data_IF_110376974485
#
_entry.id   IF_110376974485
#
_cell.length_a   1.000
_cell.length_b   1.000
_cell.length_c   1.000
_cell.angle_alpha   90.00
_cell.angle_beta   90.00
_cell.angle_gamma   90.00
#
_symmetry.space_group_name_H-M   'P 1'
#
loop_
_entity.id
_entity.type
_entity.pdbx_description
1 polymer ?
#
# COMPACT_ATOMS: atom_id res chain seq x y z
N UNK A 1 -36.61 -15.05 2.37
CA UNK A 1 -35.59 -14.48 2.88
C UNK A 1 -35.20 -13.18 1.76
N UNK A 2 -35.03 -12.03 2.06
CA UNK A 2 -34.08 -10.91 1.88
C UNK A 2 -32.98 -12.11 0.63
N UNK A 3 -32.27 -11.95 -0.47
CA UNK A 3 -31.07 -12.21 -0.86
C UNK A 3 -29.65 -10.87 -0.03
N UNK A 4 -29.10 -11.96 0.56
CA UNK A 4 -27.75 -11.44 0.71
C UNK A 4 -26.88 -10.62 0.08
N UNK A 5 -26.51 -9.49 0.08
CA UNK A 5 -24.98 -8.86 -0.90
C UNK A 5 -24.04 -9.95 -0.87
N UNK A 6 -23.40 -9.68 -2.08
CA UNK A 6 -22.14 -10.36 -2.17
C UNK A 6 -20.80 -9.81 -1.48
N UNK A 7 -20.14 -10.60 -0.61
CA UNK A 7 -19.03 -9.63 0.08
C UNK A 7 -18.17 -9.11 -0.95
N UNK A 8 -17.69 -7.89 -0.40
CA UNK A 8 -16.37 -7.06 -1.56
C UNK A 8 -15.35 -7.78 -1.79
N UNK A 9 -15.26 -8.81 -0.74
CA UNK A 9 -13.99 -9.60 -1.10
C UNK A 9 -14.37 -10.40 -2.35
N UNK A 10 -15.88 -11.25 -2.34
CA UNK A 10 -16.03 -11.89 -3.06
C UNK A 10 -15.99 -11.72 -4.39
N UNK A 11 -16.59 -10.19 -4.38
CA UNK A 11 -16.47 -9.44 -5.66
C UNK A 11 -14.87 -9.28 -6.52
N UNK A 12 -14.47 -8.56 -5.52
CA UNK A 12 -12.79 -8.44 -6.27
C UNK A 12 -12.17 -9.52 -7.08
N UNK A 13 -11.99 -11.00 -5.89
CA UNK A 13 -11.57 -12.06 -6.54
C UNK A 13 -12.11 -12.29 -7.52
N UNK A 14 -13.45 -12.49 -8.17
CA UNK A 14 -14.49 -12.47 -9.16
C UNK A 14 -13.64 -11.72 -10.45
N UNK A 15 -13.77 -10.73 -9.64
CA UNK A 15 -12.96 -9.22 -11.13
C UNK A 15 -11.41 -9.60 -11.54
N UNK A 16 -10.53 -9.98 -10.71
CA UNK A 16 -9.35 -10.45 -10.52
C UNK A 16 -9.05 -11.34 -11.70
N UNK A 17 -9.92 -12.72 -11.00
CA UNK A 17 -10.12 -13.98 -11.98
C UNK A 17 -10.53 -14.09 -13.20
N UNK A 18 -12.10 -13.08 -13.89
CA UNK A 18 -12.43 -13.01 -15.14
C UNK A 18 -11.41 -11.94 -16.01
N UNK A 19 -10.30 -11.62 -15.40
CA UNK A 19 -9.27 -10.59 -16.58
C UNK A 19 -10.33 -9.56 -16.90
N UNK A 20 -11.07 -8.99 -16.72
CA UNK A 20 -12.01 -7.97 -17.49
C UNK A 20 -12.91 -8.83 -18.54
N UNK A 21 -12.89 -10.07 -18.47
CA UNK A 21 -13.54 -10.21 -19.97
C UNK A 21 -14.96 -11.54 -19.28
N UNK A 22 -15.98 -11.13 -20.28
CA UNK A 22 -16.92 -12.73 -19.67
C UNK A 22 -16.18 -14.05 -19.50
N UNK A 23 -16.51 -15.41 -18.68
CA UNK A 23 -15.85 -16.03 -18.09
C UNK A 23 -16.08 -17.23 -19.07
N UNK A 24 -17.73 -16.56 -19.57
CA UNK A 24 -17.66 -17.78 -21.21
C UNK A 24 -16.35 -18.05 -22.03
N UNK A 25 -16.35 -19.23 -22.41
CA UNK A 25 -14.90 -18.97 -23.29
C UNK A 25 -15.26 -18.56 -24.72
N UNK A 26 -16.33 -19.24 -25.10
CA UNK A 26 -16.65 -18.46 -26.14
C UNK A 26 -17.21 -17.19 -26.64
N UNK A 27 -17.23 -16.31 -25.11
CA UNK A 27 -17.90 -15.16 -25.59
C UNK A 27 -16.75 -14.22 -25.67
N UNK A 28 -15.94 -14.19 -24.53
CA UNK A 28 -14.83 -13.32 -24.21
C UNK A 28 -15.50 -11.65 -24.02
N UNK A 29 -16.18 -11.26 -24.22
CA UNK A 29 -16.83 -10.21 -24.42
C UNK A 29 -15.53 -8.97 -23.19
N UNK A 30 -14.91 -8.22 -23.57
CA UNK A 30 -15.04 -7.11 -22.64
C UNK A 30 -16.16 -6.44 -21.68
N UNK A 31 -15.78 -6.37 -20.52
CA UNK A 31 -16.58 -6.25 -19.05
C UNK A 31 -16.04 -4.66 -18.99
N UNK A 32 -15.20 -4.00 -18.83
CA UNK A 32 -14.73 -2.98 -18.70
C UNK A 32 -14.97 -1.67 -19.65
N UNK A 33 -15.86 -0.96 -20.57
CA UNK A 33 -15.71 -0.06 -21.02
C UNK A 33 -15.56 0.94 -20.82
N UNK A 34 -15.48 2.19 -22.44
CA UNK A 34 -15.47 3.18 -21.97
C UNK A 34 -16.82 3.93 -21.26
N UNK A 35 -18.14 3.58 -21.72
CA UNK A 35 -19.27 3.66 -21.22
C UNK A 35 -20.34 3.76 -20.23
N UNK A 36 -19.26 2.83 -19.58
CA UNK A 36 -19.66 1.91 -17.92
C UNK A 36 -19.47 -0.01 -18.52
N UNK A 37 -19.26 -0.11 -16.77
CA UNK A 37 -18.93 -1.28 -16.56
C UNK A 37 -20.21 -2.34 -16.97
N UNK A 38 -19.89 -3.36 -17.58
CA UNK A 38 -21.57 -4.54 -17.85
C UNK A 38 -21.09 -5.92 -17.35
N UNK A 39 -20.86 -5.90 -15.93
CA UNK A 39 -20.03 -6.97 -15.17
C UNK A 39 -21.37 -7.78 -14.47
N UNK A 40 -21.77 -8.86 -14.90
CA UNK A 40 -22.86 -9.54 -13.91
C UNK A 40 -22.19 -10.46 -13.35
N UNK A 41 -22.78 -10.76 -12.03
CA UNK A 41 -22.32 -11.73 -11.02
C UNK A 41 -23.27 -12.83 -10.95
N UNK A 42 -23.26 -14.27 -11.47
CA UNK A 42 -24.25 -15.11 -11.70
C UNK A 42 -23.68 -16.47 -10.84
N UNK A 43 -25.06 -16.97 -10.16
CA UNK A 43 -25.17 -17.81 -9.20
C UNK A 43 -24.62 -19.27 -10.47
N UNK A 44 -23.33 -20.69 -10.19
CA UNK A 44 -23.45 -21.20 -10.59
C UNK A 44 -23.97 -22.24 -10.01
N UNK A 45 -25.14 -22.59 -8.95
CA UNK A 45 -26.75 -23.14 -8.38
C UNK A 45 -26.90 -21.99 -8.12
N UNK A 46 -28.44 -21.72 -8.57
CA UNK A 46 -28.97 -20.80 -8.49
C UNK A 46 -29.09 -20.62 -6.62
N UNK A 47 -29.28 -18.88 -6.47
CA UNK A 47 -28.96 -18.89 -4.97
C UNK A 47 -30.02 -18.82 -4.27
N UNK A 48 -31.50 -19.07 -4.75
CA UNK A 48 -32.25 -19.90 -4.05
C UNK A 48 -32.92 -21.19 -3.62
N UNK A 49 -31.65 -21.94 -3.88
CA UNK A 49 -31.50 -23.45 -3.73
C UNK A 49 -30.53 -23.46 -2.87
N UNK A 50 -29.76 -22.24 -2.78
CA UNK A 50 -27.87 -22.60 -1.80
C UNK A 50 -28.25 -21.44 -0.41
N UNK A 51 -28.84 -20.52 -1.12
CA UNK A 51 -28.63 -19.18 0.00
C UNK A 51 -27.19 -18.74 0.13
N UNK A 52 -26.34 -19.08 -0.60
CA UNK A 52 -24.76 -19.11 -0.75
C UNK A 52 -24.48 -17.86 -2.35
N UNK A 53 -23.88 -16.95 -1.38
CA UNK A 53 -23.09 -16.20 -1.99
C UNK A 53 -21.22 -16.96 -2.09
N UNK A 54 -20.47 -17.32 -1.88
CA UNK A 54 -19.74 -18.08 -2.12
C UNK A 54 -18.64 -17.85 -3.64
N UNK A 55 -17.34 -17.61 -2.96
CA UNK A 55 -16.89 -17.80 -4.24
C UNK A 55 -16.69 -18.64 -5.18
N UNK A 56 -16.57 -19.91 -4.75
CA UNK A 56 -16.95 -20.95 -5.91
C UNK A 56 -18.04 -21.00 -6.68
N UNK A 57 -19.11 -20.76 -6.17
CA UNK A 57 -20.35 -20.70 -6.50
C UNK A 57 -21.22 -19.56 -7.25
N UNK A 58 -19.60 -18.54 -7.89
CA UNK A 58 -20.13 -17.20 -8.48
C UNK A 58 -19.41 -17.06 -9.71
N UNK A 59 -19.71 -16.85 -10.52
CA UNK A 59 -18.98 -16.83 -11.77
C UNK A 59 -19.12 -14.94 -12.42
N UNK A 60 -18.47 -14.47 -13.21
CA UNK A 60 -18.77 -13.14 -14.15
C UNK A 60 -18.88 -12.96 -15.65
N UNK A 61 -19.81 -12.86 -15.56
CA UNK A 61 -20.21 -12.80 -17.09
C UNK A 61 -20.80 -11.55 -17.29
N UNK A 62 -20.87 -11.45 -19.23
CA UNK A 62 -21.76 -10.28 -19.76
C UNK A 62 -23.15 -10.30 -19.48
N UNK A 63 -24.04 -9.59 -19.72
CA UNK A 63 -25.19 -9.47 -19.57
C UNK A 63 -26.02 -10.36 -20.48
N UNK A 64 -25.56 -10.79 -21.68
CA UNK A 64 -25.96 -11.65 -22.99
C UNK A 64 -25.57 -13.19 -21.87
N UNK A 65 -24.69 -13.44 -21.42
CA UNK A 65 -24.11 -14.82 -21.20
C UNK A 65 -25.08 -15.17 -20.01
N UNK A 66 -25.20 -13.95 -18.62
CA UNK A 66 -25.91 -14.27 -17.79
C UNK A 66 -27.31 -14.88 -18.25
N UNK A 67 -28.19 -13.64 -19.45
CA UNK A 67 -29.18 -14.33 -19.35
C UNK A 67 -29.66 -15.39 -20.04
N UNK A 68 -28.63 -15.88 -20.95
CA UNK A 68 -28.42 -17.33 -21.73
C UNK A 68 -28.37 -18.12 -20.52
N UNK A 69 -28.13 -18.08 -19.14
CA UNK A 69 -27.42 -19.12 -18.10
C UNK A 69 -28.86 -19.12 -17.48
N UNK A 70 -29.35 -17.40 -16.66
CA UNK A 70 -30.26 -17.75 -16.04
C UNK A 70 -31.65 -18.05 -16.34
N UNK A 71 -32.17 -17.70 -17.80
CA UNK A 71 -33.69 -17.53 -18.42
C UNK A 71 -33.45 -18.43 -19.57
N UNK A 72 -32.49 -18.47 -20.52
CA UNK A 72 -33.08 -19.34 -21.74
C UNK A 72 -32.62 -20.99 -21.62
N UNK A 73 -31.87 -21.38 -20.43
CA UNK A 73 -31.13 -22.75 -20.03
C UNK A 73 -30.25 -22.89 -21.22
N UNK A 74 -29.67 -22.08 -21.61
CA UNK A 74 -28.84 -22.55 -22.68
C UNK A 74 -27.63 -22.43 -22.52
N UNK A 75 -26.98 -22.91 -20.98
CA UNK A 75 -26.05 -23.75 -20.20
C UNK A 75 -25.85 -24.18 -19.54
N UNK A 76 -25.33 -25.42 -18.72
CA UNK A 76 -25.92 -25.91 -17.71
C UNK A 76 -24.92 -25.29 -16.32
N UNK A 77 -25.53 -25.58 -15.29
CA UNK A 77 -24.30 -25.20 -14.01
C UNK A 77 -23.21 -26.13 -13.86
N UNK A 78 -23.06 -27.14 -14.66
CA UNK A 78 -21.46 -27.81 -15.18
C UNK A 78 -20.80 -27.24 -15.98
N UNK A 79 -21.43 -27.21 -16.92
CA UNK A 79 -20.07 -25.74 -17.90
C UNK A 79 -20.07 -24.65 -17.57
N UNK A 80 -21.06 -23.63 -16.49
CA UNK A 80 -20.52 -22.89 -16.10
C UNK A 80 -19.42 -22.89 -14.94
N UNK A 81 -19.17 -24.19 -14.20
CA UNK A 81 -18.60 -24.17 -13.23
C UNK A 81 -17.13 -24.61 -14.17
N UNK A 82 -17.22 -25.37 -14.99
CA UNK A 82 -15.85 -25.55 -15.75
C UNK A 82 -15.45 -24.27 -16.24
N UNK A 83 -16.37 -23.25 -16.46
CA UNK A 83 -15.44 -21.85 -17.08
C UNK A 83 -14.55 -21.42 -16.43
N UNK A 84 -14.48 -21.58 -14.71
CA UNK A 84 -14.05 -20.96 -13.89
C UNK A 84 -12.59 -21.61 -14.01
N UNK A 85 -12.38 -23.24 -13.81
CA UNK A 85 -11.54 -23.85 -14.55
C UNK A 85 -10.88 -23.29 -15.69
N UNK A 86 -11.26 -23.38 -17.02
CA UNK A 86 -10.96 -23.15 -17.98
C UNK A 86 -9.86 -21.39 -18.56
N UNK A 87 -11.09 -20.32 -17.53
CA UNK A 87 -10.30 -18.83 -17.01
C UNK A 87 -9.16 -19.45 -16.70
N UNK A 88 -8.63 -19.98 -15.16
CA UNK A 88 -7.51 -20.18 -14.74
C UNK A 88 -6.55 -20.92 -15.22
N UNK A 89 -6.77 -21.71 -16.20
CA UNK A 89 -5.95 -22.70 -16.52
C UNK A 89 -5.41 -21.42 -18.37
N UNK A 90 -6.24 -21.07 -18.83
CA UNK A 90 -6.16 -19.49 -19.34
C UNK A 90 -4.59 -18.68 -19.18
N UNK A 91 -5.51 -18.31 -17.71
CA UNK A 91 -4.57 -17.03 -17.52
C UNK A 91 -3.16 -17.66 -16.87
N UNK A 92 -3.37 -18.99 -16.32
CA UNK A 92 -1.73 -19.53 -16.21
C UNK A 92 -1.02 -19.70 -17.64
N UNK A 93 -1.88 -20.05 -18.44
CA UNK A 93 -0.79 -20.28 -20.11
C UNK A 93 -0.40 -19.05 -20.36
N UNK A 94 -1.41 -18.10 -20.50
CA UNK A 94 -0.81 -16.95 -21.13
C UNK A 94 0.11 -15.91 -20.07
N UNK A 95 0.22 -16.01 -19.16
CA UNK A 95 1.03 -14.87 -17.53
C UNK A 95 1.90 -16.14 -17.61
N UNK A 96 1.94 -17.39 -17.08
CA UNK A 96 2.52 -18.48 -16.43
C UNK A 96 3.81 -18.56 -17.40
N UNK A 97 4.15 -18.29 -18.42
CA UNK A 97 5.28 -18.26 -19.44
C UNK A 97 6.58 -17.88 -18.85
N UNK A 98 7.36 -18.98 -18.82
CA UNK A 98 9.03 -18.43 -18.82
C UNK A 98 9.82 -18.03 -19.83
N UNK A 99 10.34 -17.04 -19.34
CA UNK A 99 10.80 -16.10 -20.34
C UNK A 99 13.06 -16.82 -20.23
N UNK A 100 13.11 -16.68 -21.04
CA UNK A 100 15.14 -16.81 -21.28
C UNK A 100 16.05 -15.70 -20.90
N UNK A 101 15.41 -14.63 -20.76
CA UNK A 101 15.89 -13.72 -20.13
C UNK A 101 15.80 -12.69 -19.39
N UNK A 102 15.79 -11.36 -18.30
CA UNK A 102 15.48 -10.82 -18.05
C UNK A 102 14.77 -9.53 -18.44
N UNK A 103 15.07 -9.01 -19.93
CA UNK A 103 14.71 -7.80 -20.65
C UNK A 103 13.51 -8.36 -21.56
N UNK A 104 13.09 -10.11 -21.31
CA UNK A 104 12.14 -10.43 -22.01
C UNK A 104 10.94 -10.05 -21.00
N UNK A 105 11.19 -10.67 -19.86
CA UNK A 105 10.59 -10.37 -18.60
C UNK A 105 9.82 -9.03 -18.63
N UNK A 106 10.96 -8.39 -18.60
CA UNK A 106 10.62 -6.39 -17.91
C UNK A 106 9.89 -6.20 -19.20
N UNK A 107 10.14 -6.12 -20.69
CA UNK A 107 8.91 -6.02 -21.56
C UNK A 107 7.84 -6.62 -21.27
N UNK A 108 7.25 -7.37 -20.90
CA UNK A 108 6.08 -7.88 -20.31
C UNK A 108 5.56 -7.13 -19.28
N UNK A 109 6.49 -6.92 -18.16
CA UNK A 109 6.33 -6.85 -16.81
C UNK A 109 5.89 -5.30 -16.50
N UNK A 110 6.75 -4.30 -17.65
CA UNK A 110 6.59 -2.99 -17.65
C UNK A 110 5.01 -2.39 -17.87
N UNK A 111 4.74 -2.71 -18.99
CA UNK A 111 3.14 -2.46 -19.60
C UNK A 111 2.33 -2.00 -17.98
N UNK A 112 2.11 -3.39 -17.21
CA UNK A 112 1.72 -3.63 -16.66
C UNK A 112 1.92 -2.66 -14.90
N UNK A 113 2.64 -2.94 -14.57
CA UNK A 113 3.13 -1.59 -13.48
C UNK A 113 3.42 -0.31 -14.06
N UNK A 114 3.25 -0.06 -15.22
CA UNK A 114 3.34 1.50 -15.99
C UNK A 114 1.64 1.98 -15.93
N UNK A 115 0.80 0.97 -16.34
CA UNK A 115 -0.41 1.20 -15.60
C UNK A 115 -1.16 1.07 -14.87
N UNK A 116 -0.47 0.62 -13.51
CA UNK A 116 -0.90 0.32 -11.83
C UNK A 116 -0.69 2.07 -11.69
N UNK A 117 0.69 2.45 -12.14
CA UNK A 117 1.07 3.88 -11.74
C UNK A 117 -0.06 4.52 -12.55
N UNK A 118 -0.11 4.58 -13.74
CA UNK A 118 -0.68 6.04 -14.60
C UNK A 118 -2.10 5.82 -13.59
N UNK A 119 -2.84 4.69 -13.70
CA UNK A 119 -4.37 4.65 -12.57
C UNK A 119 -4.30 5.47 -11.23
N UNK A 120 -3.24 4.99 -10.40
CA UNK A 120 -2.71 5.70 -9.15
C UNK A 120 -2.85 7.44 -9.51
N UNK A 121 -1.73 7.28 -10.53
CA UNK A 121 -1.42 9.20 -10.10
C UNK A 121 -2.50 9.66 -10.72
N UNK A 122 -3.37 9.74 -11.98
CA UNK A 122 -4.25 10.32 -12.18
C UNK A 122 -5.46 9.93 -11.60
N UNK A 123 -5.85 8.98 -10.93
CA UNK A 123 -7.16 9.51 -10.52
C UNK A 123 -7.04 9.34 -8.87
N UNK A 124 -6.41 8.91 -8.43
CA UNK A 124 -6.24 8.80 -6.79
C UNK A 124 -5.70 9.94 -6.30
N UNK A 125 -4.26 10.31 -6.89
CA UNK A 125 -3.28 11.57 -6.51
C UNK A 125 -4.52 12.90 -7.01
N UNK A 126 -5.09 12.68 -7.95
CA UNK A 126 -6.10 14.02 -8.51
C UNK A 126 -7.56 14.37 -7.49
N UNK A 127 -7.54 13.52 -7.31
CA UNK A 127 -9.17 13.39 -6.33
C UNK A 127 -10.35 12.79 -6.69
N UNK A 128 -10.03 11.99 -7.92
CA UNK A 128 -10.70 12.19 -8.80
C UNK A 128 -11.34 10.30 -8.18
N UNK A 129 -11.91 10.49 -6.95
CA UNK A 129 -12.52 9.49 -6.56
C UNK A 129 -13.77 8.44 -7.34
N UNK A 130 -14.58 9.18 -8.19
CA UNK A 130 -15.49 8.42 -8.96
C UNK A 130 -14.63 7.59 -9.81
N UNK A 131 -13.55 8.09 -10.73
CA UNK A 131 -12.42 7.23 -11.68
C UNK A 131 -11.97 6.50 -11.08
N UNK A 132 -11.64 6.92 -9.74
CA UNK A 132 -10.89 6.03 -8.98
C UNK A 132 -10.85 4.29 -8.79
N UNK A 133 -12.72 4.87 -7.98
CA UNK A 133 -13.54 3.98 -7.78
C UNK A 133 -13.96 2.80 -9.47
N UNK A 134 -13.90 3.57 -10.23
CA UNK A 134 -13.69 2.81 -11.29
C UNK A 134 -12.72 1.94 -12.01
N UNK A 135 -11.72 2.85 -11.70
CA UNK A 135 -10.57 1.57 -12.50
C UNK A 135 -9.74 1.38 -11.42
N UNK A 136 -10.01 1.20 -10.49
CA UNK A 136 -9.41 0.24 -9.31
C UNK A 136 -9.18 -1.30 -9.67
N UNK A 137 -10.79 -1.80 -10.20
CA UNK A 137 -10.45 -3.00 -10.55
C UNK A 137 -9.65 -3.75 -11.77
N UNK A 138 -9.04 -2.64 -12.40
CA UNK A 138 -8.08 -2.65 -13.92
C UNK A 138 -6.62 -3.28 -12.73
N UNK A 139 -6.25 -2.73 -11.69
CA UNK A 139 -4.89 -2.85 -11.02
C UNK A 139 -5.48 -4.65 -10.49
N UNK A 140 -6.74 -4.67 -9.94
CA UNK A 140 -6.95 -6.03 -9.06
C UNK A 140 -6.24 -7.00 -10.47
N UNK A 141 -7.02 -6.78 -11.93
CA UNK A 141 -6.60 -7.74 -12.57
C UNK A 141 -5.22 -7.78 -13.24
N UNK A 142 -4.66 -6.57 -13.33
CA UNK A 142 -2.99 -6.42 -13.64
C UNK A 142 -2.29 -7.08 -12.22
N UNK A 143 -2.16 -6.98 -11.14
CA UNK A 143 -2.03 -7.56 -9.83
C UNK A 143 -1.62 -8.89 -10.02
N UNK A 144 -3.15 -9.75 -10.93
CA UNK A 144 -3.57 -11.36 -10.92
C UNK A 144 -2.16 -11.74 -11.89
N UNK A 145 -2.19 -10.87 -13.15
CA UNK A 145 -1.20 -11.17 -14.27
C UNK A 145 0.30 -10.97 -13.89
N UNK A 146 0.57 -10.04 -13.23
CA UNK A 146 1.76 -9.84 -12.56
C UNK A 146 2.33 -10.77 -11.28
N UNK A 147 1.42 -11.32 -10.53
CA UNK A 147 1.67 -12.41 -9.27
C UNK A 147 2.09 -13.83 -10.66
N UNK A 148 1.02 -13.94 -11.42
CA UNK A 148 1.36 -15.66 -12.35
C UNK A 148 2.79 -15.16 -13.28
N UNK A 149 2.78 -14.17 -13.80
CA UNK A 149 4.22 -13.80 -14.89
C UNK A 149 5.28 -13.55 -13.67
N UNK A 150 5.34 -12.83 -12.80
CA UNK A 150 6.33 -12.99 -11.84
C UNK A 150 7.06 -14.55 -10.87
N UNK A 151 5.93 -15.23 -10.27
CA UNK A 151 5.68 -16.83 -9.74
C UNK A 151 6.80 -17.36 -10.85
N UNK A 152 6.58 -17.48 -12.50
CA UNK A 152 6.67 -18.29 -13.16
C UNK A 152 8.82 -17.95 -13.55
N UNK A 153 8.98 -17.06 -13.32
CA UNK A 153 10.17 -16.62 -13.71
C UNK A 153 11.29 -15.96 -12.28
N UNK A 154 10.87 -16.42 -11.23
CA UNK A 154 11.69 -16.14 -10.10
C UNK A 154 12.98 -16.74 -9.94
N UNK A 155 13.57 -17.28 -10.86
CA UNK A 155 14.79 -17.51 -10.98
C UNK A 155 15.38 -16.89 -12.11
N UNK A 156 14.86 -15.80 -12.69
CA UNK A 156 15.68 -15.17 -13.31
C UNK A 156 15.61 -13.83 -12.71
N UNK A 157 14.39 -12.96 -12.07
CA UNK A 157 14.41 -11.85 -11.16
C UNK A 157 15.89 -12.11 -9.88
N UNK A 158 15.79 -13.47 -9.29
CA UNK A 158 17.14 -13.91 -8.38
C UNK A 158 18.41 -13.44 -8.93
N UNK A 159 18.18 -13.63 -10.20
CA UNK A 159 19.78 -13.66 -10.60
C UNK A 159 20.15 -12.22 -11.20
N UNK A 160 19.21 -11.41 -11.56
CA UNK A 160 19.10 -9.87 -11.71
C UNK A 160 19.29 -9.08 -10.67
N UNK A 161 19.72 -9.25 -9.85
CA UNK A 161 19.85 -8.96 -8.06
C UNK A 161 21.32 -7.86 -8.76
N UNK A 162 20.84 -6.72 -7.71
CA UNK A 162 22.15 -5.69 -7.63
C UNK A 162 22.06 -5.44 -6.48
N UNK A 163 23.68 -5.76 -5.80
CA UNK A 163 24.15 -5.40 -4.85
C UNK A 163 22.94 -5.13 -3.63
N UNK A 164 23.15 -6.17 -2.38
CA UNK A 164 22.88 -6.31 -1.28
C UNK A 164 21.13 -5.87 -1.02
N UNK A 165 20.31 -6.08 -1.72
CA UNK A 165 18.89 -6.77 -1.81
C UNK A 165 18.32 -7.71 -2.73
N UNK A 166 17.98 -9.01 -2.50
CA UNK A 166 17.76 -9.65 -3.16
C UNK A 166 16.21 -9.50 -3.48
N UNK A 167 16.41 -8.99 -5.73
CA UNK A 167 14.89 -8.67 -5.78
C UNK A 167 14.12 -9.90 -5.97
N UNK A 168 14.17 -10.92 -5.15
CA UNK A 168 13.01 -12.03 -4.57
C UNK A 168 12.57 -11.77 -3.41
N UNK A 169 12.98 -10.86 -2.61
CA UNK A 169 12.37 -10.48 -1.31
C UNK A 169 11.55 -9.34 -1.38
N UNK A 170 12.06 -8.07 -2.56
CA UNK A 170 10.95 -7.45 -3.18
C UNK A 170 9.62 -7.97 -3.85
N UNK A 171 9.93 -8.93 -5.00
CA UNK A 171 9.09 -9.40 -5.57
C UNK A 171 7.96 -10.24 -4.29
N UNK A 172 8.51 -11.00 -3.08
CA UNK A 172 7.50 -11.58 -2.41
C UNK A 172 7.12 -10.88 -1.59
N UNK A 173 7.52 -9.44 -1.16
CA UNK A 173 6.44 -8.20 -0.37
C UNK A 173 5.43 -7.39 -1.46
N UNK A 174 5.98 -8.17 -2.77
CA UNK A 174 5.15 -7.38 -3.78
C UNK A 174 3.83 -8.28 -3.87
N UNK A 175 4.04 -9.75 -4.19
CA UNK A 175 2.91 -10.89 -3.71
C UNK A 175 2.02 -10.76 -2.17
N UNK A 176 2.73 -10.30 -1.13
CA UNK A 176 1.62 -10.18 -0.09
C UNK A 176 1.18 -8.83 -0.02
N UNK A 177 1.48 -8.14 -0.95
CA UNK A 177 0.74 -6.48 -1.13
C UNK A 177 -0.47 -6.48 -2.25
N UNK A 178 -0.40 -7.81 -3.08
CA UNK A 178 -1.21 -8.37 -4.37
C UNK A 178 -2.47 -8.80 -3.44
N UNK A 179 -2.10 -9.67 -2.81
CA UNK A 179 -2.82 -10.58 -1.68
C UNK A 179 -3.87 -9.74 -0.95
N UNK A 180 -3.47 -9.05 0.02
CA UNK A 180 -3.59 -7.73 0.80
C UNK A 180 -5.05 -6.66 -0.09
N UNK A 181 -4.22 -6.36 -0.65
CA UNK A 181 -4.91 -5.68 -2.02
C UNK A 181 -6.40 -6.22 -2.34
N UNK A 182 -6.43 -7.81 -2.54
CA UNK A 182 -7.58 -8.40 -3.27
C UNK A 182 -8.42 -8.40 -1.95
N UNK A 183 -8.07 -8.86 -1.03
CA UNK A 183 -8.81 -9.06 0.18
C UNK A 183 -9.25 -7.58 1.05
N UNK A 184 -9.03 -6.52 0.86
CA UNK A 184 -8.66 -4.94 1.22
C UNK A 184 -10.51 -4.75 1.39
N UNK A 185 -11.00 -4.30 2.47
CA UNK A 185 -12.67 -4.05 2.24
C UNK A 185 -12.97 -2.76 2.25
N UNK A 186 -12.02 -1.89 3.20
CA UNK A 186 -12.18 -0.13 3.22
C UNK A 186 -11.06 0.49 2.08
N UNK A 187 -11.89 1.86 2.30
CA UNK A 187 -10.62 2.93 0.87
C UNK A 187 -9.79 3.06 1.66
N UNK A 188 -9.83 3.42 2.75
CA UNK A 188 -8.61 4.25 3.61
C UNK A 188 -7.36 2.68 3.80
N UNK A 189 -7.58 1.67 3.79
CA UNK A 189 -6.90 0.28 3.94
C UNK A 189 -6.60 0.22 2.66
N UNK A 190 -7.42 0.36 1.30
CA UNK A 190 -6.60 0.41 -0.11
C UNK A 190 -5.85 1.27 -0.78
N UNK A 191 -5.97 2.00 -0.49
CA UNK A 191 -4.97 3.02 -0.63
C UNK A 191 -3.67 2.59 0.46
N UNK A 192 -3.17 2.08 1.45
CA UNK A 192 -1.95 2.02 1.95
C UNK A 192 -1.78 0.60 0.91
N UNK A 193 -2.44 -0.49 0.40
CA UNK A 193 -2.11 -1.44 0.06
C UNK A 193 -1.09 -0.59 -1.99
N UNK A 194 -2.05 -0.03 -2.20
CA UNK A 194 -1.83 0.33 -3.69
C UNK A 194 -0.04 0.67 -3.43
N UNK A 195 0.63 1.30 -2.83
CA UNK A 195 1.70 1.61 -2.45
C UNK A 195 2.42 -0.13 -2.73
N UNK A 196 2.85 -0.21 -3.84
CA UNK A 196 3.66 -1.65 -4.11
C UNK A 196 5.29 -0.96 -3.44
N UNK A 197 6.41 -1.55 -3.00
CA UNK A 197 7.24 -1.46 -2.47
C UNK A 197 7.83 -0.97 -4.02
N UNK A 198 8.36 0.13 -3.67
CA UNK A 198 8.88 1.00 -4.25
C UNK A 198 9.91 0.57 -5.52
N UNK A 199 10.67 -0.14 -4.69
CA UNK A 199 11.71 -1.03 -5.80
C UNK A 199 11.61 -2.05 -6.77
N UNK A 200 10.06 -2.43 -6.69
CA UNK A 200 9.69 -3.26 -7.63
C UNK A 200 9.89 -2.42 -9.40
N UNK A 201 9.54 -1.22 -9.26
CA UNK A 201 9.08 -0.13 -10.08
C UNK A 201 10.75 -0.19 -10.62
N UNK A 202 11.63 0.39 -9.84
CA UNK A 202 13.49 -0.27 -10.73
C UNK A 202 13.82 -1.00 -10.84
N UNK A 203 13.21 -1.96 -10.22
CA UNK A 203 13.50 -3.30 -10.67
C UNK A 203 13.17 -3.51 -12.35
N UNK A 204 11.92 -3.17 -12.78
CA UNK A 204 11.65 -3.10 -13.80
C UNK A 204 11.55 -2.08 -14.96
N UNK A 205 12.87 -1.11 -14.59
CA UNK A 205 13.08 0.30 -15.43
C UNK A 205 11.99 1.00 -15.03
N UNK A 206 11.03 1.23 -14.02
CA UNK A 206 9.66 2.47 -14.54
C UNK A 206 10.44 3.34 -13.61
N UNK A 207 10.28 4.65 -13.59
CA UNK A 207 10.71 5.36 -12.44
C UNK A 207 9.48 5.47 -11.66
N UNK A 208 10.21 5.76 -10.02
CA UNK A 208 9.25 5.44 -8.95
C UNK A 208 8.34 6.40 -9.09
N UNK A 209 6.89 5.67 -8.44
CA UNK A 209 5.74 6.68 -8.31
C UNK A 209 6.19 7.54 -7.32
N UNK A 210 6.01 9.01 -7.85
CA UNK A 210 6.58 10.66 -7.12
C UNK A 210 6.28 9.84 -6.01
N UNK A 211 7.40 10.05 -4.51
CA UNK A 211 7.68 9.30 -3.74
C UNK A 211 6.42 9.18 -2.42
N UNK A 212 6.22 8.42 -2.20
CA UNK A 212 5.14 8.07 -0.96
C UNK A 212 3.90 8.38 -0.91
N UNK A 213 3.35 8.30 -1.60
CA UNK A 213 1.95 8.27 -1.63
C UNK A 213 1.15 8.23 0.28
N UNK A 214 1.98 7.63 0.98
CA UNK A 214 1.38 7.43 2.51
C UNK A 214 1.94 9.16 2.94
N UNK A 215 0.77 9.70 4.19
CA UNK A 215 1.44 10.26 5.05
C UNK A 215 3.00 9.85 6.08
N UNK A 216 4.22 10.41 5.17
CA UNK A 216 5.54 10.63 5.77
C UNK A 216 5.43 11.74 6.12
N UNK A 217 6.03 11.52 7.61
CA UNK A 217 6.78 12.75 8.09
C UNK A 217 7.54 13.42 7.93
N UNK A 218 8.13 13.01 6.88
CA UNK A 218 9.43 13.59 6.36
C UNK A 218 8.75 14.87 4.92
N UNK A 219 7.50 14.20 4.36
CA UNK A 219 6.56 15.12 3.37
C UNK A 219 5.83 16.09 4.09
N UNK A 220 5.76 15.56 5.82
CA UNK A 220 4.69 16.56 6.04
C UNK A 220 5.84 17.74 6.76
N UNK A 221 6.99 17.60 7.15
CA UNK A 221 7.98 18.63 7.51
C UNK A 221 8.37 19.52 6.56
N UNK A 222 8.56 18.91 5.14
CA UNK A 222 8.78 20.06 4.06
C UNK A 222 7.74 21.12 3.52
N UNK A 223 6.56 20.24 3.53
CA UNK A 223 5.11 21.00 3.16
C UNK A 223 5.15 22.28 4.75
N UNK A 224 5.34 21.61 5.36
CA UNK A 224 5.05 22.52 6.82
C UNK A 224 6.01 24.07 6.74
N UNK A 225 7.41 23.65 5.98
CA UNK A 225 8.37 24.33 6.31
C UNK A 225 7.85 25.35 4.89
N UNK A 226 7.62 24.90 3.95
CA UNK A 226 7.33 25.49 2.45
C UNK A 226 6.01 26.04 2.84
N UNK A 227 4.44 25.70 3.76
CA UNK A 227 3.72 26.71 3.88
C UNK A 227 4.20 28.08 5.07
N UNK A 228 5.02 27.59 5.78
CA UNK A 228 5.31 28.60 6.57
C UNK A 228 6.32 29.93 5.89
N UNK A 229 7.25 29.41 4.85
CA UNK A 229 7.30 30.28 3.39
C UNK A 229 6.68 31.08 3.11
N UNK A 230 5.79 30.71 3.24
CA UNK A 230 4.42 31.50 1.97
C UNK A 230 3.44 32.58 3.36
N UNK A 231 3.57 32.22 4.04
CA UNK A 231 2.81 32.78 5.42
C UNK A 231 1.74 32.17 5.63
N UNK A 232 1.56 30.72 5.06
CA UNK A 232 0.32 30.13 5.16
C UNK A 232 -0.13 29.03 6.39
N UNK A 233 1.04 28.84 7.13
CA UNK A 233 0.97 28.21 8.46
C UNK A 233 0.88 28.51 8.97
N UNK A 234 -0.05 27.90 10.62
CA UNK A 234 -0.53 28.88 11.08
C UNK A 234 0.11 27.67 12.83
N UNK A 235 0.29 26.48 12.67
CA UNK A 235 0.17 25.37 13.50
C UNK A 235 0.12 23.67 12.89
N UNK A 236 0.90 23.17 13.72
CA UNK A 236 0.54 21.76 13.82
C UNK A 236 -0.02 21.36 15.19
N UNK A 237 -0.97 20.12 14.91
CA UNK A 237 -1.15 19.42 16.20
C UNK A 237 -1.27 17.96 16.18
N UNK A 238 -0.57 17.21 16.78
CA UNK A 238 -0.17 16.02 16.79
C UNK A 238 -0.52 15.42 18.29
N UNK A 239 -0.35 14.39 18.35
CA UNK A 239 -0.33 13.31 19.40
C UNK A 239 -1.76 12.95 19.61
N UNK A 240 -2.75 13.71 18.76
CA UNK A 240 -4.00 13.41 18.95
C UNK A 240 -4.80 11.95 17.62
N UNK A 241 -5.79 11.77 18.15
CA UNK A 241 -6.91 11.22 17.65
C UNK A 241 -6.71 11.61 15.93
N UNK A 242 -7.15 12.50 15.64
CA UNK A 242 -7.24 13.48 14.61
C UNK A 242 -6.24 14.02 14.26
N UNK A 243 -4.70 13.72 13.64
CA UNK A 243 -3.86 15.22 13.90
C UNK A 243 -4.31 15.82 13.02
N UNK A 244 -3.49 17.19 12.43
CA UNK A 244 -4.03 17.97 11.50
C UNK A 244 -2.95 19.31 11.56
N UNK A 245 -2.84 20.27 10.66
CA UNK A 245 -2.33 21.27 10.57
C UNK A 245 -3.48 22.76 10.08
N UNK A 246 -2.94 24.00 11.05
CA UNK A 246 -4.15 24.64 10.49
C UNK A 246 -3.01 25.89 9.56
N UNK A 247 -3.79 26.54 8.76
CA UNK A 247 -3.21 26.76 7.60
C UNK A 247 -4.13 28.36 7.28
N UNK A 248 -3.63 29.22 6.38
CA UNK A 248 -4.77 30.20 5.82
C UNK A 248 -4.66 30.18 4.65
N UNK A 249 -5.77 29.77 4.00
CA UNK A 249 -6.33 29.51 3.12
C UNK A 249 -7.81 30.42 2.38
N UNK A 250 -7.32 31.00 1.13
CA UNK A 250 -8.31 32.34 0.95
C UNK A 250 -9.07 33.11 1.84
N UNK A 251 -8.06 33.47 2.54
CA UNK A 251 -8.41 34.60 3.89
C UNK A 251 -9.07 33.76 5.20
N UNK A 252 -9.06 32.76 5.04
CA UNK A 252 -9.73 32.03 5.93
C UNK A 252 -8.93 30.81 7.03
N UNK A 253 -9.37 30.72 8.04
CA UNK A 253 -7.94 29.44 8.94
C UNK A 253 -8.78 28.44 8.65
N UNK A 254 -7.96 26.88 7.67
CA UNK A 254 -8.60 25.76 7.49
C UNK A 254 -8.13 24.66 7.91
N UNK A 255 -8.44 23.77 8.81
CA UNK A 255 -7.60 22.26 9.43
C UNK A 255 -7.25 21.66 8.21
N UNK A 256 -6.53 21.49 7.38
CA UNK A 256 -5.67 20.05 6.94
C UNK A 256 -5.47 18.71 7.67
N UNK A 257 -6.11 18.02 7.69
CA UNK A 257 -6.28 16.74 8.74
C UNK A 257 -4.80 15.86 7.91
N UNK A 258 -4.36 15.17 8.45
CA UNK A 258 -3.11 14.24 8.72
C UNK A 258 -3.28 12.75 8.59
N UNK A 259 -4.29 12.53 8.27
CA UNK A 259 -4.72 11.10 8.17
C UNK A 259 -4.66 11.07 6.43
N UNK A 260 -4.25 9.84 6.01
CA UNK A 260 -4.33 9.34 4.27
C UNK A 260 -5.45 9.88 3.60
N UNK A 261 -5.42 10.97 3.23
CA UNK A 261 -6.40 12.13 2.37
C UNK A 261 -5.90 12.24 1.70
N UNK A 262 -7.20 12.71 0.08
CA UNK A 262 -6.90 12.83 -1.10
C UNK A 262 -6.60 14.78 -0.99
N UNK A 263 -6.80 15.24 0.22
CA UNK A 263 -6.51 16.91 0.12
C UNK A 263 -4.58 16.94 0.79
N UNK A 264 -4.28 15.77 1.55
CA UNK A 264 -2.92 16.17 2.05
C UNK A 264 -2.47 15.68 0.75
N UNK A 265 -2.63 14.12 -0.04
CA UNK A 265 -1.62 14.05 -1.06
C UNK A 265 -1.52 15.10 -2.10
N UNK A 266 -2.72 15.92 -2.50
CA UNK A 266 -2.72 17.40 -3.23
C UNK A 266 -1.95 18.32 -2.63
N UNK A 267 -1.74 18.28 -1.14
CA UNK A 267 -0.93 19.16 -0.92
C UNK A 267 0.54 18.53 -0.81
N UNK A 268 1.06 17.71 -0.45
CA UNK A 268 2.00 17.20 -0.85
C UNK A 268 2.48 17.06 -2.23
N UNK A 269 1.40 16.66 -3.36
CA UNK A 269 2.21 16.88 -4.75
C UNK A 269 2.04 18.47 -5.12
N UNK A 270 1.31 19.04 -5.06
CA UNK A 270 1.37 20.69 -5.52
C UNK A 270 2.80 21.40 -5.00
N UNK A 271 3.04 20.98 -3.39
CA UNK A 271 4.57 21.53 -3.15
C UNK A 271 5.78 20.25 -2.73
N UNK A 272 5.67 19.41 -3.85
CA UNK A 272 6.70 19.25 -4.16
C UNK A 272 7.27 18.44 -2.80
N UNK A 273 6.75 17.42 -2.08
CA UNK A 273 6.95 17.38 -0.78
C UNK A 273 7.69 16.14 -0.65
N UNK A 274 7.46 15.17 -1.91
CA UNK A 274 7.88 13.78 -1.74
C UNK A 274 9.59 13.43 -2.02
N UNK A 275 10.46 14.00 -1.16
CA UNK A 275 11.85 13.51 -1.40
C UNK A 275 11.90 12.24 -0.21
N UNK A 276 12.46 11.06 -0.70
CA UNK A 276 12.83 9.81 0.21
C UNK A 276 12.41 9.69 1.72
N UNK A 277 11.34 10.02 1.93
CA UNK A 277 10.54 10.06 3.21
C UNK A 277 10.12 8.65 3.65
N UNK A 278 10.31 8.13 4.76
CA UNK A 278 11.18 7.03 5.41
C UNK A 278 10.27 6.42 6.69
N UNK A 279 9.90 7.56 7.45
CA UNK A 279 9.23 7.84 8.23
C UNK A 279 8.02 7.62 8.32
N UNK A 280 6.86 6.64 8.70
CA UNK A 280 5.26 7.04 8.56
C UNK A 280 4.88 7.71 9.54
N UNK A 281 4.06 8.29 9.10
CA UNK A 281 3.70 9.20 10.01
C UNK A 281 2.53 9.19 11.16
N UNK A 282 1.79 7.94 10.42
CA UNK A 282 0.45 7.12 11.60
C UNK A 282 1.50 6.36 12.71
N UNK A 283 2.75 6.18 12.63
CA UNK A 283 3.05 5.29 13.52
C UNK A 283 4.22 5.97 14.41
N UNK A 284 4.82 7.63 13.62
CA UNK A 284 5.29 8.37 14.69
C UNK A 284 4.03 9.26 15.28
N UNK A 285 2.85 9.35 14.78
CA UNK A 285 1.68 9.75 16.13
C UNK A 285 1.51 9.21 16.94
N UNK A 286 1.49 7.71 16.95
CA UNK A 286 0.93 6.80 17.72
C UNK A 286 1.90 6.97 18.40
N UNK A 287 3.19 6.73 18.22
CA UNK A 287 4.64 6.88 19.78
C UNK A 287 4.10 8.31 20.27
N UNK A 288 4.01 9.39 19.89
CA UNK A 288 3.66 10.23 20.71
C UNK A 288 2.88 10.40 21.58
N UNK A 289 1.75 9.91 21.06
CA UNK A 289 -0.16 9.74 21.29
C UNK A 289 0.89 8.55 22.81
N UNK A 290 0.99 8.02 22.70
CA UNK A 290 1.73 7.56 23.38
C UNK A 290 2.25 7.77 24.99
N UNK A 291 2.99 8.55 24.59
CA UNK A 291 4.01 9.25 25.05
C UNK A 291 3.30 10.52 26.27
N UNK A 292 2.11 11.31 25.50
CA UNK A 292 0.99 11.96 25.98
C UNK A 292 0.36 10.99 27.06
N UNK A 293 -0.20 9.42 26.77
CA UNK A 293 -0.97 9.25 27.56
C UNK A 293 -0.37 8.59 28.78
N UNK A 294 0.58 8.80 28.56
CA UNK A 294 1.70 8.42 30.23
C UNK A 294 1.90 9.57 30.93
N UNK A 295 1.06 10.82 30.46
CA UNK A 295 1.84 12.32 31.09
C UNK A 295 3.30 12.73 30.67
N UNK A 296 4.18 12.25 29.88
CA UNK A 296 5.29 13.00 29.88
C UNK A 296 5.21 13.72 28.54
N UNK A 297 5.85 14.95 28.99
CA UNK A 297 6.07 16.22 28.25
C UNK A 297 6.98 16.11 27.35
N UNK A 298 7.57 16.52 26.30
CA UNK A 298 8.38 16.10 25.37
C UNK A 298 8.22 17.39 24.28
N UNK A 299 9.34 17.95 23.66
CA UNK A 299 9.90 19.56 23.00
C UNK A 299 10.40 18.90 21.54
N UNK A 300 10.12 19.28 20.15
CA UNK A 300 10.08 18.85 19.19
C UNK A 300 12.25 20.00 19.08
N UNK A 301 12.86 18.94 18.65
CA UNK A 301 14.22 19.56 18.92
C UNK A 301 14.16 20.52 17.94
N UNK A 302 13.81 20.67 16.40
CA UNK A 302 13.45 21.99 15.98
C UNK A 302 12.15 22.12 15.14
N UNK A 303 11.83 23.71 14.64
CA UNK A 303 10.60 23.44 14.34
C UNK A 303 9.72 22.82 13.42
N UNK A 304 10.51 22.26 12.50
CA UNK A 304 10.13 21.35 11.10
C UNK A 304 10.75 20.15 11.45
N UNK A 305 10.98 19.47 12.12
CA UNK A 305 11.61 18.12 12.79
C UNK A 305 10.83 17.51 13.68
N UNK A 306 9.77 16.87 13.35
CA UNK A 306 8.93 15.90 14.13
C UNK A 306 9.35 14.72 14.28
N UNK A 307 10.28 14.11 13.50
CA UNK A 307 10.60 13.18 13.74
C UNK A 307 11.81 12.69 14.94
N UNK A 308 12.32 14.13 15.88
CA UNK A 308 13.29 14.56 16.98
C UNK A 308 12.58 14.82 17.93
N UNK A 309 12.72 14.48 19.36
CA UNK A 309 12.15 14.78 20.13
C UNK A 309 13.25 14.91 20.93
N UNK A 310 13.04 15.97 22.58
CA UNK A 310 13.70 15.80 23.72
C UNK A 310 12.76 15.38 24.87
N UNK A 311 12.93 14.50 25.78
CA UNK A 311 12.20 13.76 26.45
C UNK A 311 13.07 13.81 28.08
N UNK A 312 13.21 14.62 29.01
CA UNK A 312 13.47 15.01 29.90
C UNK A 312 15.31 15.25 29.69
N UNK A 313 15.36 16.08 28.82
CA UNK A 313 16.89 16.32 28.32
C UNK A 313 17.45 15.31 27.28
N UNK A 314 16.88 14.19 27.48
CA UNK A 314 17.65 13.03 26.13
C UNK A 314 17.00 12.95 24.72
N UNK A 315 17.55 13.29 24.24
CA UNK A 315 17.17 13.39 22.55
C UNK A 315 17.15 12.07 22.22
N UNK A 316 15.29 11.32 21.54
CA UNK A 316 14.52 10.70 21.21
C UNK A 316 15.07 10.63 19.47
N UNK A 317 15.01 10.06 19.15
CA UNK A 317 15.05 9.96 17.37
C UNK A 317 14.07 8.80 16.64
N UNK A 318 12.81 8.94 15.88
CA UNK A 318 12.57 8.34 15.33
C UNK A 318 12.73 8.22 14.25
N UNK A 319 12.87 6.42 13.48
CA UNK A 319 13.42 6.27 12.47
C UNK A 319 12.26 4.67 11.91
N UNK A 320 12.36 4.56 10.57
CA UNK A 320 11.32 3.46 10.15
C UNK A 320 11.93 2.68 9.47
N UNK A 321 13.07 1.51 9.85
CA UNK A 321 13.63 0.56 9.04
C UNK A 321 13.25 -1.00 9.10
N UNK A 322 12.76 -1.79 8.01
CA UNK A 322 12.63 -2.96 7.94
C UNK A 322 14.09 -3.86 8.80
N UNK A 323 15.09 -3.51 8.88
CA UNK A 323 16.16 -3.82 9.71
C UNK A 323 17.09 -2.33 9.99
N UNK A 324 16.75 -1.81 11.45
CA UNK A 324 17.69 -1.07 11.32
C UNK A 324 19.48 -1.50 11.47
N UNK A 325 20.16 -1.08 10.28
CA UNK A 325 21.59 -0.98 10.49
C UNK A 325 22.55 -0.50 10.76
N UNK A 326 23.80 -1.32 11.37
CA UNK A 326 24.84 0.08 11.47
C UNK A 326 25.54 0.98 10.01
N UNK A 327 24.86 1.17 8.97
CA UNK A 327 25.06 2.00 8.06
C UNK A 327 23.84 3.31 8.50
N UNK A 328 22.63 2.44 8.59
CA UNK A 328 21.82 3.44 8.74
C UNK A 328 22.07 4.12 10.08
N UNK A 329 22.52 3.37 11.37
CA UNK A 329 23.16 4.71 12.29
C UNK A 329 24.26 5.42 12.16
N UNK A 330 25.13 5.30 11.36
CA UNK A 330 26.10 6.12 11.02
C UNK A 330 25.58 7.25 9.63
N UNK A 331 24.60 6.66 9.00
CA UNK A 331 23.80 8.30 8.27
C UNK A 331 23.31 9.05 9.61
N UNK A 332 22.66 8.74 10.64
CA UNK A 332 21.58 9.25 11.35
C UNK A 332 22.65 9.95 12.25
N UNK A 333 23.82 9.81 12.75
CA UNK A 333 24.86 10.52 13.21
C UNK A 333 24.70 11.46 14.56
N UNK A 334 23.77 10.08 15.46
CA UNK A 334 23.18 10.16 16.53
C UNK A 334 23.92 10.70 17.79
N UNK A 335 23.49 11.70 18.14
CA UNK A 335 24.21 12.18 19.60
C UNK A 335 24.41 11.40 20.65
N UNK A 336 25.76 11.45 21.50
CA UNK A 336 25.87 10.89 22.50
C UNK A 336 24.76 10.74 23.65
N UNK A 337 24.28 9.55 23.95
CA UNK A 337 23.27 9.18 25.31
C UNK A 337 22.17 9.45 24.58
N UNK A 338 21.92 9.84 23.27
CA UNK A 338 20.59 10.19 22.41
C UNK A 338 19.67 8.28 22.22
N UNK A 339 18.34 8.06 22.17
CA UNK A 339 17.62 7.20 22.28
C UNK A 339 17.55 6.83 21.02
N UNK A 340 17.35 6.11 19.68
CA UNK A 340 16.82 5.74 18.74
C UNK A 340 15.67 4.50 18.81
N UNK A 341 14.84 4.82 18.14
CA UNK A 341 13.61 4.09 18.19
C UNK A 341 13.17 3.49 16.72
N UNK A 342 12.94 2.52 16.44
CA UNK A 342 12.59 1.75 15.13
C UNK A 342 11.39 1.42 15.58
N UNK A 343 10.14 2.58 14.35
CA UNK A 343 9.07 2.19 14.94
C UNK A 343 8.61 1.42 13.98
N UNK A 344 9.24 0.58 12.90
CA UNK A 344 8.73 -0.83 12.16
C UNK A 344 8.60 -1.71 13.15
N UNK A 345 7.53 -2.42 13.05
CA UNK A 345 7.14 -3.63 14.04
C UNK A 345 6.76 -5.01 13.86
N UNK A 346 7.35 -5.17 12.45
CA UNK A 346 6.70 -6.79 11.57
C UNK A 346 7.33 -7.44 12.02
N UNK A 347 8.75 -7.55 12.16
CA UNK A 347 9.63 -8.34 12.75
C UNK A 347 10.32 -8.34 13.81
N UNK A 348 9.65 -7.50 15.31
CA UNK A 348 10.33 -7.63 16.75
C UNK A 348 11.41 -7.17 16.60
N UNK A 349 12.19 -7.86 17.73
CA UNK A 349 13.52 -7.67 17.61
C UNK A 349 14.89 -8.36 16.69
N UNK A 350 14.26 -8.41 15.40
CA UNK A 350 14.93 -8.53 14.23
C UNK A 350 14.67 -7.25 13.32
N UNK A 351 13.92 -6.48 13.75
CA UNK A 351 13.75 -5.03 13.24
C UNK A 351 15.37 -4.24 13.66
N UNK A 352 16.20 -4.74 14.07
CA UNK A 352 17.70 -4.46 14.12
C UNK A 352 18.59 -4.75 14.45
N UNK A 353 19.70 -4.79 13.70
CA UNK A 353 20.61 -6.17 13.36
C UNK A 353 21.50 -5.98 14.68
N UNK A 354 22.59 -7.04 14.86
CA UNK A 354 23.32 -7.46 16.03
C UNK A 354 24.67 -5.90 15.84
N UNK A 355 24.83 -5.99 14.47
CA UNK A 355 26.09 -4.94 14.54
C UNK A 355 25.50 -3.52 14.62
N UNK A 356 24.00 -3.46 14.35
CA UNK A 356 23.61 -2.09 14.65
C UNK A 356 23.87 -1.93 16.41
N UNK A 357 23.24 -2.32 17.15
CA UNK A 357 23.54 -2.70 18.69
C UNK A 357 24.92 -2.61 19.08
N UNK A 358 26.17 -3.57 18.84
CA UNK A 358 27.22 -2.90 18.56
C UNK A 358 28.55 -1.68 18.72
N UNK A 359 27.66 -1.69 17.51
CA UNK A 359 28.17 0.05 17.04
C UNK A 359 27.18 1.14 18.01
N UNK A 360 26.28 0.63 18.05
CA UNK A 360 25.22 1.84 19.21
C UNK A 360 25.74 1.82 20.51
N UNK A 361 25.96 0.47 21.36
CA UNK A 361 26.83 0.75 22.45
C UNK A 361 28.42 1.05 22.42
N UNK A 362 29.24 0.99 21.51
CA UNK A 362 30.72 2.03 21.35
C UNK A 362 29.87 3.30 21.26
N UNK A 363 28.90 4.07 20.59
CA UNK A 363 28.83 5.12 20.69
C UNK A 363 28.02 5.46 21.52
N UNK A 364 27.93 5.12 22.90
CA UNK A 364 26.92 5.61 24.20
C UNK A 364 25.42 6.02 23.17
N UNK A 365 24.63 4.86 22.76
CA UNK A 365 23.42 5.23 22.23
C UNK A 365 22.43 4.19 22.61
N UNK A 366 21.29 4.57 22.88
CA UNK A 366 20.48 3.30 23.43
C UNK A 366 19.57 3.11 21.63
N UNK A 367 19.28 2.07 21.31
CA UNK A 367 18.69 1.51 20.23
C UNK A 367 17.51 0.77 21.10
N UNK A 368 16.01 1.17 20.09
CA UNK A 368 15.09 0.56 20.77
C UNK A 368 14.04 0.13 19.58
N UNK A 369 13.42 -0.83 19.83
CA UNK A 369 12.52 -1.65 19.03
C UNK A 369 11.39 -0.98 19.58
N UNK A 370 9.65 -1.17 18.89
CA UNK A 370 8.51 -0.27 19.32
C UNK A 370 8.35 -1.30 20.87
N UNK A 371 8.25 -2.50 20.86
CA UNK A 371 8.29 -2.84 22.23
C UNK A 371 9.19 -2.24 23.29
N UNK A 372 10.39 -2.15 22.89
CA UNK A 372 11.21 -1.49 23.92
C UNK A 372 11.68 -0.28 24.21
N UNK A 373 10.57 0.32 23.37
CA UNK A 373 10.11 1.71 23.44
C UNK A 373 8.94 2.51 24.51
N UNK A 374 7.85 1.13 24.59
CA UNK A 374 7.39 1.11 25.22
C UNK A 374 7.54 1.11 27.03
N UNK A 375 8.08 0.21 27.00
CA UNK A 375 8.99 -0.53 28.52
C UNK A 375 9.49 0.79 28.83
N UNK A 376 10.76 1.48 27.69
CA UNK A 376 11.52 2.46 28.39
C UNK A 376 10.48 4.03 28.59
N UNK A 377 9.23 3.96 27.89
CA UNK A 377 8.40 5.13 28.15
C UNK A 377 7.86 4.83 29.72
N UNK A 378 7.80 3.88 30.11
CA UNK A 378 6.69 3.60 31.20
C UNK A 378 7.60 3.40 32.50
N UNK A 379 8.90 3.27 31.87
CA UNK A 379 10.00 3.14 33.25
C UNK A 379 10.12 5.14 33.55
N UNK A 380 10.66 5.97 32.72
CA UNK A 380 10.57 7.33 33.16
C UNK A 380 9.45 8.04 33.59
N UNK A 381 7.88 7.19 33.74
CA UNK A 381 6.63 7.44 34.05
C UNK A 381 6.84 7.66 35.78
N UNK A 382 7.44 6.60 36.18
CA UNK A 382 8.14 5.92 38.05
C UNK A 382 9.01 7.48 38.17
#
# INVERSE_FOLDING_TARGET
MPRKAISINVERKLCAESMGRCMNPDCQAELFRKNGDVIEKAHIVPYCKTADNVYENLVILCPTCHTDFDKNDAFSSEHVKQWKTIRKEEVERLFGRKYATFEELQRQVFPILSENKAIYENYYLNDQKELWDKFERKILINNKRLKTLLESNLGLIQRHSVKDYSNLEIVQRLFAHIDEFEETRGDDEKIRQVLFPEEINSIFGISPIADDLLPMTEALEILVEKLDAEDKFISAVLDIQKPYIQIHENGRCVKVFLDDTPRLRQFYYNYGCFKGAVVRFQSLNFALKYIRSRKIKYEFVQKYNFREIYINGTKMIFVYKYCLSEADLKRVLPEEKSVIVNLHNWNGSSCISSNAYEFANKINVKLLTIEGFYEYINELKQ
#
